data_IF_722833046916
#
_entry.id   IF_722833046916
#
_cell.length_a   1.000
_cell.length_b   1.000
_cell.length_c   1.000
_cell.angle_alpha   90.00
_cell.angle_beta   90.00
_cell.angle_gamma   90.00
#
_symmetry.space_group_name_H-M   'P 1'
#
loop_
_entity.id
_entity.type
_entity.pdbx_description
1 polymer ?
#
# COMPACT_ATOMS: atom_id res chain seq x y z
N UNK A 1 -2.32 -15.12 49.97
CA UNK A 1 -3.01 -15.11 48.95
C UNK A 1 -2.99 -14.62 47.90
N UNK A 2 -2.10 -14.84 46.78
CA UNK A 2 -1.99 -13.65 46.09
C UNK A 2 -3.06 -13.72 44.98
N UNK A 3 -4.10 -13.18 45.35
CA UNK A 3 -4.94 -12.53 43.65
C UNK A 3 -4.49 -12.21 42.51
N UNK A 4 -3.98 -12.75 41.88
CA UNK A 4 -3.99 -12.91 40.49
C UNK A 4 -5.15 -12.08 40.08
N UNK A 5 -5.05 -10.95 39.16
CA UNK A 5 -5.66 -10.20 38.93
C UNK A 5 -5.57 -10.26 37.19
N UNK A 6 -6.72 -11.26 36.93
CA UNK A 6 -6.80 -11.50 35.39
C UNK A 6 -7.26 -10.20 34.92
N UNK A 7 -6.18 -9.98 34.21
CA UNK A 7 -6.23 -8.15 33.49
C UNK A 7 -6.88 -9.05 32.01
N UNK A 8 -8.43 -8.36 32.20
CA UNK A 8 -9.20 -8.26 31.18
C UNK A 8 -8.79 -7.90 30.09
N UNK A 9 -7.86 -8.71 29.10
CA UNK A 9 -7.24 -8.46 27.31
C UNK A 9 -8.10 -7.17 27.20
N UNK A 10 -7.96 -5.52 26.80
CA UNK A 10 -8.33 -5.13 26.05
C UNK A 10 -8.42 -5.59 24.62
N UNK A 11 -9.56 -5.94 24.05
CA UNK A 11 -10.44 -6.70 23.12
C UNK A 11 -9.85 -5.81 21.68
N UNK A 12 -9.52 -4.54 21.60
CA UNK A 12 -8.94 -4.44 20.44
C UNK A 12 -7.42 -4.63 20.60
N UNK A 13 -6.26 -4.64 21.65
CA UNK A 13 -5.00 -5.51 21.83
C UNK A 13 -5.22 -6.93 20.78
N UNK A 14 -5.90 -7.64 21.16
CA UNK A 14 -6.21 -9.15 20.66
C UNK A 14 -6.52 -8.69 19.08
N UNK A 15 -7.41 -7.82 19.24
CA UNK A 15 -7.29 -7.94 17.24
C UNK A 15 -6.63 -7.34 16.87
N UNK A 16 -5.50 -6.26 17.20
CA UNK A 16 -4.30 -5.87 16.74
C UNK A 16 -3.01 -6.97 16.56
N UNK A 17 -3.17 -7.66 17.80
CA UNK A 17 -2.49 -8.78 17.50
C UNK A 17 -2.71 -9.89 16.47
N UNK A 18 -3.53 -10.16 16.52
CA UNK A 18 -4.09 -10.56 15.28
C UNK A 18 -4.13 -10.42 14.04
N UNK A 19 -4.26 -9.56 13.53
CA UNK A 19 -3.45 -8.67 12.54
C UNK A 19 -2.03 -8.55 12.02
N UNK A 20 -1.36 -8.59 13.13
CA UNK A 20 0.18 -8.34 12.84
C UNK A 20 0.50 -9.82 12.70
N UNK A 21 0.03 -10.93 13.31
CA UNK A 21 0.25 -12.27 13.62
C UNK A 21 -0.06 -13.15 12.09
N UNK A 22 -1.26 -12.04 11.42
CA UNK A 22 -2.35 -12.83 10.20
C UNK A 22 -0.79 -12.74 9.24
N UNK A 23 -0.96 -14.85 8.21
CA UNK A 23 0.05 -15.24 7.50
C UNK A 23 -0.77 -14.80 6.24
N UNK A 24 -1.86 -14.80 5.76
CA UNK A 24 -2.19 -14.99 4.59
C UNK A 24 -2.75 -13.10 4.19
N UNK A 25 -2.74 -13.02 3.05
CA UNK A 25 -3.71 -12.08 2.20
C UNK A 25 -5.10 -11.31 2.90
N UNK A 26 -5.85 -12.27 2.62
CA UNK A 26 -7.42 -12.25 3.01
C UNK A 26 -7.37 -12.64 4.40
N UNK A 27 -6.76 -13.16 5.15
CA UNK A 27 -6.54 -13.44 6.94
C UNK A 27 -6.43 -11.67 7.38
N UNK A 28 -5.16 -11.28 6.83
CA UNK A 28 -4.87 -9.93 7.40
C UNK A 28 -5.78 -8.43 7.01
N UNK A 29 -6.72 -8.81 5.50
CA UNK A 29 -7.62 -7.82 5.61
C UNK A 29 -8.72 -7.97 6.63
N UNK A 30 -9.40 -9.38 6.38
CA UNK A 30 -10.05 -9.90 7.53
C UNK A 30 -9.62 -9.26 8.94
N UNK A 31 -8.60 -9.42 9.44
CA UNK A 31 -8.29 -8.96 10.75
C UNK A 31 -8.30 -7.72 10.92
N UNK A 32 -7.90 -7.05 9.75
CA UNK A 32 -7.77 -5.13 9.82
C UNK A 32 -9.36 -4.60 10.06
N UNK A 33 -10.08 -5.24 9.13
CA UNK A 33 -11.14 -4.86 9.41
C UNK A 33 -12.28 -5.03 10.61
N UNK A 34 -12.12 -6.19 11.01
CA UNK A 34 -12.54 -6.28 12.57
C UNK A 34 -11.94 -5.20 13.78
N UNK A 35 -10.69 -5.29 13.49
CA UNK A 35 -10.37 -4.52 14.26
C UNK A 35 -10.48 -2.46 13.70
N UNK A 36 -10.94 -2.32 12.68
CA UNK A 36 -11.73 -0.87 12.26
C UNK A 36 -12.95 -1.18 12.76
N UNK A 37 -13.73 -2.20 12.90
CA UNK A 37 -15.25 -2.00 13.13
C UNK A 37 -15.08 -1.99 14.67
N UNK A 38 -14.21 -2.61 15.31
CA UNK A 38 -14.06 -2.70 17.21
C UNK A 38 -14.12 -1.27 17.46
N UNK A 39 -13.19 -0.36 16.64
CA UNK A 39 -12.53 1.31 17.30
C UNK A 39 -13.21 1.78 16.50
N UNK A 40 -14.29 1.51 15.55
CA UNK A 40 -15.29 2.47 14.86
C UNK A 40 -14.57 3.29 13.93
N UNK A 41 -13.89 3.07 13.29
CA UNK A 41 -12.51 3.56 12.33
C UNK A 41 -13.41 3.27 10.75
N UNK A 42 -13.05 4.06 10.36
CA UNK A 42 -13.31 4.31 8.62
C UNK A 42 -12.24 4.09 7.82
N UNK A 43 -11.68 3.47 7.32
CA UNK A 43 -10.52 3.24 6.14
C UNK A 43 -10.48 4.50 5.17
N UNK A 44 -11.93 4.45 4.39
CA UNK A 44 -12.34 6.05 3.74
C UNK A 44 -12.13 6.86 4.27
N UNK A 45 -11.81 7.25 5.50
CA UNK A 45 -11.21 8.88 5.66
C UNK A 45 -9.54 9.05 6.03
N UNK A 46 -9.23 8.94 4.89
CA UNK A 46 -7.94 8.27 4.72
C UNK A 46 -6.79 9.55 5.24
N UNK A 47 -7.68 11.12 5.21
CA UNK A 47 -6.68 12.28 5.75
C UNK A 47 -6.53 11.71 7.18
N UNK A 48 -7.51 11.71 7.99
CA UNK A 48 -7.37 11.02 9.44
C UNK A 48 -7.03 9.39 10.04
N UNK A 49 -7.56 9.08 8.96
CA UNK A 49 -7.71 7.54 9.50
C UNK A 49 -6.19 7.25 10.22
N UNK A 50 -4.94 7.05 9.84
CA UNK A 50 -3.83 6.80 10.51
C UNK A 50 -3.66 7.25 12.26
N UNK A 51 -3.97 8.82 12.10
CA UNK A 51 -3.50 9.42 13.30
C UNK A 51 -5.25 8.85 14.21
N UNK A 52 -6.30 8.84 14.12
CA UNK A 52 -7.26 8.16 15.09
C UNK A 52 -6.99 6.86 15.00
N UNK A 53 -6.57 5.89 14.50
CA UNK A 53 -5.88 4.72 14.42
C UNK A 53 -5.26 4.44 16.10
N UNK A 54 -4.21 5.27 15.59
CA UNK A 54 -2.95 5.63 16.53
C UNK A 54 -3.52 6.14 17.96
N UNK A 55 -4.10 6.89 17.86
CA UNK A 55 -4.84 7.58 19.12
C UNK A 55 -5.81 6.22 19.80
N UNK A 56 -6.74 5.51 18.96
CA UNK A 56 -7.09 4.76 20.05
C UNK A 56 -6.82 3.45 20.53
N UNK A 57 -5.42 2.92 20.17
CA UNK A 57 -4.79 2.32 19.97
C UNK A 57 -3.43 2.03 21.06
N UNK A 58 -4.01 2.64 22.25
CA UNK A 58 -2.87 2.53 23.23
C UNK A 58 -2.28 1.32 23.63
N UNK A 59 -1.84 0.42 23.27
CA UNK A 59 -0.92 -0.62 23.35
C UNK A 59 0.09 -0.73 23.24
N UNK A 60 0.43 -1.27 24.18
CA UNK A 60 2.51 -0.63 23.96
C UNK A 60 3.19 -1.94 23.36
N UNK A 61 2.68 -2.68 22.66
CA UNK A 61 3.07 -3.81 21.47
C UNK A 61 2.90 -2.70 20.28
N UNK A 62 2.03 -1.42 19.93
CA UNK A 62 2.30 -0.79 19.41
C UNK A 62 3.16 0.65 19.13
N UNK A 63 3.07 0.77 20.40
CA UNK A 63 3.66 2.09 20.13
C UNK A 63 5.49 2.00 19.51
N UNK A 64 6.02 0.89 19.72
CA UNK A 64 7.14 1.13 18.83
C UNK A 64 7.42 1.48 17.16
N UNK A 65 5.94 0.96 16.70
CA UNK A 65 5.95 1.00 15.25
C UNK A 65 5.12 2.15 15.10
N UNK A 66 4.04 2.81 15.91
CA UNK A 66 4.26 4.32 15.61
C UNK A 66 5.20 4.92 15.62
N UNK A 67 6.05 4.87 16.32
CA UNK A 67 7.39 6.05 16.41
C UNK A 67 8.01 5.30 14.82
N UNK A 68 8.42 4.61 14.38
CA UNK A 68 8.69 4.08 12.92
C UNK A 68 7.91 4.92 12.48
N UNK A 69 7.07 5.22 12.10
CA UNK A 69 6.02 5.57 10.97
C UNK A 69 5.84 6.93 11.40
N UNK A 70 5.57 7.40 11.95
CA UNK A 70 5.73 8.82 12.80
C UNK A 70 7.21 9.75 12.24
N UNK A 71 8.06 9.16 12.75
CA UNK A 71 9.29 9.37 12.03
C UNK A 71 9.34 9.35 10.66
N UNK A 72 8.84 8.42 9.93
CA UNK A 72 8.74 8.36 8.66
C UNK A 72 8.53 9.70 8.09
N UNK A 73 7.27 9.36 7.91
CA UNK A 73 6.26 10.67 7.69
C UNK A 73 6.26 12.15 7.99
N UNK A 74 7.54 12.53 9.73
CA UNK A 74 7.94 13.52 9.62
C UNK A 74 8.73 14.68 8.79
N UNK A 75 9.42 13.16 7.49
CA UNK A 75 10.36 13.49 6.56
C UNK A 75 10.44 14.87 6.02
N UNK A 76 10.78 15.94 5.74
CA UNK A 76 10.25 17.44 4.95
C UNK A 76 9.86 17.42 3.57
N UNK A 77 10.38 16.27 2.43
CA UNK A 77 9.69 15.83 1.35
C UNK A 77 8.51 15.32 1.53
N UNK A 78 7.68 15.23 2.74
CA UNK A 78 6.55 14.66 2.65
C UNK A 78 5.44 15.91 3.03
N UNK A 79 6.20 17.23 3.01
CA UNK A 79 5.55 18.20 3.61
C UNK A 79 4.57 18.11 5.09
N UNK A 80 4.51 17.30 5.89
CA UNK A 80 3.67 16.84 6.76
C UNK A 80 2.54 16.10 6.07
N UNK A 81 2.01 15.13 4.78
CA UNK A 81 1.23 14.67 4.42
C UNK A 81 0.14 15.90 3.97
N UNK A 82 0.99 17.11 3.06
CA UNK A 82 0.39 17.93 2.55
C UNK A 82 1.00 17.97 1.04
N UNK A 83 1.88 17.43 0.62
CA UNK A 83 2.35 17.44 -0.70
C UNK A 83 1.28 17.04 -1.79
N UNK A 84 0.61 15.81 -1.43
CA UNK A 84 -0.62 15.04 -2.16
C UNK A 84 -1.95 15.35 -2.31
N UNK A 85 -2.64 16.36 -1.03
CA UNK A 85 -3.55 16.56 -0.36
C UNK A 85 -4.76 16.08 -1.00
N UNK A 86 -4.57 16.57 -2.64
CA UNK A 86 -5.88 16.21 -3.70
C UNK A 86 -5.59 15.47 -4.61
N UNK A 87 -4.57 14.77 -4.47
CA UNK A 87 -4.34 13.56 -5.66
C UNK A 87 -4.79 12.85 -5.44
N UNK A 88 -5.78 11.70 -6.28
CA UNK A 88 -6.05 10.52 -6.21
C UNK A 88 -5.26 9.49 -7.04
N UNK A 89 -4.89 8.62 -6.72
CA UNK A 89 -4.14 7.79 -7.11
C UNK A 89 -4.65 6.05 -7.24
N UNK A 90 -4.26 5.71 -8.77
CA UNK A 90 -4.76 3.94 -8.73
C UNK A 90 -3.50 3.48 -8.86
N UNK A 91 -3.35 2.34 -8.18
CA UNK A 91 -2.35 1.44 -8.26
C UNK A 91 -2.59 0.05 -8.43
N UNK A 92 -2.12 -0.57 -9.76
CA UNK A 92 -2.11 -1.78 -10.71
C UNK A 92 -1.38 -2.66 -9.48
N UNK A 93 -1.66 -3.48 -9.15
CA UNK A 93 -0.97 -4.50 -8.51
C UNK A 93 -0.57 -4.41 -7.21
N UNK A 94 -0.82 -5.46 -6.02
CA UNK A 94 -0.02 -5.46 -4.40
C UNK A 94 1.07 -6.67 -4.39
N UNK A 95 1.86 -6.15 -5.37
CA UNK A 95 2.93 -6.84 -5.62
C UNK A 95 4.23 -5.87 -4.20
N UNK A 96 5.61 -6.12 -4.22
CA UNK A 96 6.05 -5.41 -3.31
C UNK A 96 6.41 -4.05 -3.59
N UNK A 97 6.47 -4.00 -4.85
CA UNK A 97 6.65 -2.22 -5.52
C UNK A 97 5.64 -2.01 -5.63
N UNK A 98 4.63 -1.91 -5.67
CA UNK A 98 3.31 -1.31 -5.89
C UNK A 98 2.97 -0.92 -4.71
N UNK A 99 3.19 -1.98 -3.23
CA UNK A 99 2.73 -1.83 -2.26
C UNK A 99 3.29 -0.53 -1.40
N UNK A 100 4.98 -0.62 -1.69
CA UNK A 100 6.10 0.37 -1.20
C UNK A 100 5.48 1.66 -1.85
N UNK A 101 5.11 2.00 -3.44
CA UNK A 101 4.90 2.93 -4.11
C UNK A 101 3.73 3.59 -3.15
N UNK A 102 2.18 3.00 -2.87
CA UNK A 102 1.35 3.08 -2.06
C UNK A 102 1.77 3.55 -1.07
N UNK A 103 2.59 2.94 -0.19
CA UNK A 103 3.18 3.72 1.18
C UNK A 103 3.93 5.22 0.89
N UNK A 104 4.64 5.69 -0.19
CA UNK A 104 5.36 6.66 -0.35
C UNK A 104 4.17 7.69 -0.40
N UNK A 105 3.21 7.36 -1.21
CA UNK A 105 2.04 8.67 -2.22
C UNK A 105 0.73 8.48 -1.10
N UNK A 106 1.28 7.75 -0.17
CA UNK A 106 -0.07 7.70 1.41
C UNK A 106 0.64 8.77 2.56
N UNK A 107 1.56 8.57 2.59
CA UNK A 107 3.01 9.67 3.08
C UNK A 107 2.91 10.99 2.63
N UNK A 108 2.47 11.41 1.65
CA UNK A 108 2.63 12.42 0.63
C UNK A 108 1.26 12.87 1.25
N UNK A 109 0.70 12.58 0.99
CA UNK A 109 -1.03 12.66 1.66
C UNK A 109 -2.46 12.51 1.03
N UNK A 110 -1.38 11.75 -0.27
CA UNK A 110 -2.54 11.35 -1.63
C UNK A 110 -3.98 10.20 -1.27
N UNK A 111 -4.90 10.35 -1.73
CA UNK A 111 -5.89 9.03 -1.78
C UNK A 111 -5.18 8.38 -2.59
N UNK A 112 -4.71 7.31 -1.80
CA UNK A 112 -4.29 5.93 -2.68
C UNK A 112 -5.45 4.69 -2.51
N UNK A 113 -5.83 3.88 -3.72
CA UNK A 113 -6.69 2.68 -3.98
C UNK A 113 -5.43 2.27 -4.92
N UNK A 114 -5.25 0.95 -4.36
CA UNK A 114 -4.71 -0.38 -4.86
C UNK A 114 -5.54 -1.51 -5.16
N UNK A 115 -5.72 -1.95 -6.63
CA UNK A 115 -6.43 -3.52 -7.17
C UNK A 115 -5.05 -4.24 -7.47
N UNK A 116 -6.11 -5.44 -7.35
CA UNK A 116 -5.15 -6.85 -7.35
C UNK A 116 -5.91 -7.78 -7.37
N UNK A 117 -5.99 -8.34 -8.84
CA UNK A 117 -6.00 -9.80 -9.30
C UNK A 117 -6.21 -10.40 -8.32
N UNK A 118 -5.48 -11.09 -7.34
CA UNK A 118 -5.29 -12.12 -6.64
C UNK A 118 -5.95 -11.89 -5.14
N UNK A 119 -6.30 -12.53 -4.57
CA UNK A 119 -6.11 -12.42 -2.74
C UNK A 119 -5.50 -12.96 -2.20
N UNK A 120 -4.62 -14.28 -2.99
CA UNK A 120 -3.33 -14.51 -2.15
C UNK A 120 -1.71 -14.26 -2.50
N UNK A 121 -1.05 -14.21 -1.43
CA UNK A 121 0.64 -14.22 -1.46
C UNK A 121 0.87 -15.44 -1.43
N UNK A 122 1.38 -16.08 -2.92
CA UNK A 122 1.80 -17.65 -3.21
C UNK A 122 2.80 -17.80 -3.34
N UNK A 123 3.94 -16.38 -3.96
CA UNK A 123 4.97 -16.52 -4.32
C UNK A 123 6.37 -17.10 -3.08
N UNK A 124 6.89 -18.55 -2.69
CA UNK A 124 7.90 -18.61 -1.75
C UNK A 124 9.47 -18.36 -2.52
N UNK A 125 9.93 -17.57 -4.03
CA UNK A 125 10.98 -17.16 -4.53
C UNK A 125 11.72 -15.87 -3.37
N UNK A 126 13.05 -16.48 -3.34
CA UNK A 126 13.46 -15.56 -2.45
C UNK A 126 13.96 -14.34 -3.15
N UNK A 127 14.18 -13.22 -2.39
CA UNK A 127 14.46 -11.98 -2.99
C UNK A 127 16.13 -11.48 -1.68
N UNK A 128 16.90 -10.97 -2.71
CA UNK A 128 17.84 -10.79 -2.01
C UNK A 128 17.78 -8.76 -1.71
N UNK A 129 18.48 -8.62 -0.38
CA UNK A 129 18.14 -7.34 -0.39
C UNK A 129 18.88 -6.22 -0.18
N UNK A 130 19.14 -5.54 -0.39
CA UNK A 130 20.28 -4.68 -0.49
C UNK A 130 20.52 -3.59 0.56
N UNK A 131 21.71 -3.39 1.46
CA UNK A 131 21.74 -2.59 2.80
C UNK A 131 20.52 -1.55 2.80
N UNK A 132 20.19 -0.37 1.68
CA UNK A 132 19.28 0.67 2.06
C UNK A 132 17.86 -0.11 1.66
N UNK A 133 17.74 -1.30 1.27
CA UNK A 133 16.43 -1.38 1.90
C UNK A 133 16.27 -2.42 2.90
N UNK A 134 16.91 -3.26 3.31
CA UNK A 134 17.03 -3.79 4.92
C UNK A 134 16.87 -2.30 5.89
N UNK A 135 17.39 -0.91 5.58
CA UNK A 135 16.96 -0.16 6.00
C UNK A 135 15.89 0.24 5.97
N UNK A 136 15.12 0.80 5.06
CA UNK A 136 14.02 1.11 4.68
C UNK A 136 12.82 0.63 5.19
N UNK A 137 12.90 -1.12 5.26
CA UNK A 137 11.85 -2.06 5.38
C UNK A 137 11.62 -1.81 7.10
N UNK A 138 13.39 -1.89 7.60
CA UNK A 138 13.49 -1.66 9.38
C UNK A 138 13.00 -0.23 9.70
N UNK A 139 12.93 0.46 8.69
CA UNK A 139 12.71 1.77 9.20
C UNK A 139 10.26 2.16 9.01
N UNK A 140 9.96 1.14 8.44
CA UNK A 140 8.44 0.76 7.98
C UNK A 140 8.15 -0.05 9.31
N UNK A 141 9.39 -0.60 10.14
CA UNK A 141 8.71 -1.95 10.80
C UNK A 141 8.70 -3.03 10.81
N UNK A 142 9.33 -3.42 9.90
CA UNK A 142 9.36 -4.79 9.31
C UNK A 142 9.19 -5.81 10.43
N UNK A 143 10.33 -5.68 11.01
CA UNK A 143 10.83 -6.70 12.37
C UNK A 143 9.29 -6.79 13.42
N UNK A 144 8.08 -5.74 13.03
CA UNK A 144 6.91 -6.26 14.27
C UNK A 144 6.14 -7.03 13.62
N UNK A 145 6.38 -7.32 12.73
CA UNK A 145 4.96 -8.02 11.49
C UNK A 145 6.05 -9.17 11.12
N UNK A 146 7.42 -9.27 11.44
CA UNK A 146 7.73 -10.37 10.83
C UNK A 146 8.97 -10.65 11.62
N UNK A 147 9.12 -10.95 13.02
CA UNK A 147 10.06 -11.04 14.11
C UNK A 147 11.45 -11.47 13.37
N UNK A 148 11.86 -12.48 11.97
CA UNK A 148 13.01 -13.04 11.35
C UNK A 148 13.84 -12.16 10.49
N UNK A 149 12.47 -11.27 10.16
CA UNK A 149 13.68 -10.29 8.97
C UNK A 149 14.80 -9.79 9.51
N UNK A 150 15.56 -10.26 8.50
CA UNK A 150 16.87 -9.61 8.82
C UNK A 150 17.70 -9.91 10.30
N UNK A 151 17.61 -11.27 10.60
CA UNK A 151 18.20 -11.64 11.76
C UNK A 151 19.29 -12.12 11.00
N UNK A 152 20.67 -11.34 12.61
CA UNK A 152 22.04 -12.02 12.12
C UNK A 152 22.49 -11.49 10.40
N UNK A 153 23.32 -11.77 10.08
CA UNK A 153 23.19 -11.83 8.41
C UNK A 153 22.35 -12.35 7.79
N UNK A 154 21.26 -12.17 7.97
CA UNK A 154 20.34 -12.72 6.84
C UNK A 154 20.13 -11.40 6.13
N UNK A 155 20.00 -11.47 4.44
CA UNK A 155 19.98 -9.84 3.85
C UNK A 155 18.92 -10.78 2.71
N UNK A 156 17.92 -11.30 2.83
CA UNK A 156 16.56 -11.92 1.91
C UNK A 156 15.52 -12.26 2.72
N UNK A 157 14.43 -12.21 1.51
CA UNK A 157 13.04 -12.38 2.36
C UNK A 157 12.38 -12.99 1.38
N UNK A 158 11.49 -14.02 1.73
CA UNK A 158 10.40 -14.50 0.56
C UNK A 158 9.25 -13.45 0.07
N UNK A 159 9.06 -13.34 -1.34
CA UNK A 159 8.59 -12.25 -2.26
C UNK A 159 6.78 -12.41 -1.01
N UNK A 160 6.28 -13.55 -1.00
CA UNK A 160 5.04 -13.60 0.07
C UNK A 160 5.27 -12.88 1.96
N UNK A 161 6.20 -12.43 2.18
CA UNK A 161 6.69 -12.23 3.21
C UNK A 161 6.61 -10.80 3.31
N UNK A 162 7.50 -10.25 2.24
CA UNK A 162 7.79 -8.57 1.80
C UNK A 162 6.46 -7.95 1.81
N UNK A 163 5.67 -9.14 1.10
CA UNK A 163 4.01 -8.75 0.65
C UNK A 163 3.35 -8.21 1.86
N UNK A 164 3.24 -9.63 2.52
CA UNK A 164 2.63 -9.37 4.05
C UNK A 164 3.01 -8.10 4.61
N UNK A 165 4.12 -7.81 4.48
CA UNK A 165 4.61 -6.78 5.98
C UNK A 165 4.28 -5.35 5.03
N UNK A 166 4.37 -5.51 3.69
CA UNK A 166 4.23 -4.36 2.94
C UNK A 166 2.52 -3.57 2.90
N UNK A 167 1.97 -5.04 2.80
CA UNK A 167 0.30 -4.83 2.86
C UNK A 167 -0.35 -4.55 4.42
N UNK A 168 0.62 -4.84 5.17
CA UNK A 168 0.56 -4.45 6.93
C UNK A 168 0.28 -2.72 7.08
N UNK A 169 1.77 -2.55 7.02
CA UNK A 169 1.63 -1.26 6.92
C UNK A 169 1.18 0.29 5.82
N UNK A 170 0.85 -0.44 4.57
CA UNK A 170 -0.21 -0.11 3.83
C UNK A 170 -2.01 0.39 4.51
N UNK A 171 -2.17 -0.34 4.95
CA UNK A 171 -3.55 -0.96 5.98
C UNK A 171 -3.33 0.19 6.63
N UNK A 172 -2.51 0.36 7.88
CA UNK A 172 -2.34 1.10 8.54
C UNK A 172 -2.23 2.39 8.29
N UNK A 173 -1.65 3.10 7.36
CA UNK A 173 -1.56 4.02 6.81
C UNK A 173 -3.02 4.60 6.15
N UNK A 174 -4.23 3.94 6.23
CA UNK A 174 -5.16 4.22 5.30
C UNK A 174 -5.05 4.19 3.62
N UNK A 175 -4.27 3.02 3.20
CA UNK A 175 -4.54 2.72 2.04
C UNK A 175 -5.65 1.39 1.91
N UNK A 176 -6.63 2.07 0.72
CA UNK A 176 -7.60 1.46 -0.04
C UNK A 176 -7.04 0.68 -0.79
N UNK A 177 -7.51 -1.16 -0.82
CA UNK A 177 -6.88 -2.28 -1.04
C UNK A 177 -7.97 -3.36 -1.27
N UNK A 178 -7.85 -3.37 -2.97
CA UNK A 178 -9.29 -4.37 -3.26
C UNK A 178 -8.79 -5.76 -4.33
N UNK A 179 -8.42 -6.64 -3.49
CA UNK A 179 -8.13 -8.04 -4.25
C UNK A 179 -9.49 -8.80 -5.18
N UNK A 180 -9.25 -9.69 -5.88
CA UNK A 180 -10.11 -10.10 -7.12
C UNK A 180 -10.50 -9.40 -7.65
N UNK A 181 -9.51 -7.83 -8.26
CA UNK A 181 -10.37 -7.02 -8.93
C UNK A 181 -8.91 -6.89 -10.15
N UNK A 182 -9.32 -6.99 -11.26
CA UNK A 182 -8.40 -7.52 -12.00
C UNK A 182 -8.70 -5.84 -12.85
N UNK A 183 -7.88 -5.34 -13.25
CA UNK A 183 -7.59 -4.19 -14.29
C UNK A 183 -7.48 -4.71 -15.46
N UNK A 184 -8.15 -3.90 -16.20
CA UNK A 184 -8.81 -4.18 -18.18
C UNK A 184 -8.29 -3.74 -18.72
N UNK A 185 -8.10 -1.90 -18.72
CA UNK A 185 -8.00 -0.68 -19.20
C UNK A 185 -8.44 0.28 -18.75
N UNK A 186 -7.92 1.59 -19.47
CA UNK A 186 -8.86 2.73 -18.96
C UNK A 186 -10.05 2.99 -19.44
N UNK A 187 -10.89 4.13 -19.14
CA UNK A 187 -11.87 4.86 -19.05
C UNK A 187 -11.87 6.12 -19.50
N UNK A 188 -11.67 6.83 -20.58
CA UNK A 188 -11.50 7.69 -20.66
C UNK A 188 -12.59 9.00 -20.55
N UNK A 189 -12.12 10.18 -20.12
CA UNK A 189 -13.39 11.46 -19.72
C UNK A 189 -14.11 11.64 -21.07
N UNK A 190 -15.66 11.50 -20.53
CA UNK A 190 -16.38 11.76 -21.67
C UNK A 190 -15.86 13.02 -22.33
N UNK A 191 -16.22 13.88 -23.88
CA UNK A 191 -16.13 14.81 -24.33
C UNK A 191 -16.60 15.37 -24.09
N UNK A 192 -18.03 15.63 -23.67
CA UNK A 192 -19.44 16.54 -23.45
C UNK A 192 -19.51 16.44 -21.90
N UNK A 193 -18.56 17.61 -20.85
CA UNK A 193 -18.43 17.66 -19.71
C UNK A 193 -19.30 19.48 -19.78
N UNK A 194 -20.00 19.78 -20.06
CA UNK A 194 -21.42 20.79 -19.91
C UNK A 194 -22.10 20.79 -18.47
N UNK A 195 -22.27 19.68 -18.00
CA UNK A 195 -23.55 19.14 -16.75
C UNK A 195 -22.59 18.68 -15.54
N UNK A 196 -21.64 17.47 -15.85
CA UNK A 196 -20.40 16.94 -14.96
C UNK A 196 -19.34 16.96 -15.22
N UNK A 197 -18.16 16.76 -13.89
CA UNK A 197 -17.00 16.78 -14.72
C UNK A 197 -16.08 15.27 -14.34
N UNK A 198 -16.53 14.15 -15.28
CA UNK A 198 -16.03 13.15 -14.79
C UNK A 198 -14.90 13.10 -15.59
N UNK A 199 -13.76 12.50 -14.44
CA UNK A 199 -12.38 12.22 -14.45
C UNK A 199 -12.24 10.99 -15.12
N UNK A 200 -10.44 10.26 -15.15
CA UNK A 200 -10.41 9.08 -15.87
C UNK A 200 -10.94 7.96 -14.85
N UNK A 201 -11.18 6.73 -15.09
CA UNK A 201 -11.21 5.60 -14.30
C UNK A 201 -10.93 4.68 -15.19
N UNK A 202 -11.28 3.44 -14.07
CA UNK A 202 -10.62 2.17 -14.65
C UNK A 202 -11.38 1.48 -14.86
N UNK A 203 -11.48 0.71 -16.26
CA UNK A 203 -12.35 -0.61 -16.08
C UNK A 203 -11.70 -1.74 -15.47
N UNK A 204 -12.29 -1.99 -14.86
CA UNK A 204 -12.27 -2.92 -13.98
C UNK A 204 -13.17 -4.85 -14.22
N UNK A 205 -12.46 -5.77 -14.06
CA UNK A 205 -13.65 -7.35 -13.80
C UNK A 205 -13.24 -7.59 -12.21
N UNK A 206 -15.14 -7.51 -11.50
CA UNK A 206 -15.85 -7.72 -12.06
C UNK A 206 -16.01 -6.07 -12.04
N UNK A 207 -16.75 -6.15 -13.52
CA UNK A 207 -17.50 -4.17 -13.77
C UNK A 207 -18.03 -3.60 -12.25
N UNK A 208 -18.88 -4.43 -11.34
CA UNK A 208 -19.82 -4.26 -10.58
C UNK A 208 -18.89 -3.86 -9.30
N UNK A 209 -17.79 -3.67 -8.71
CA UNK A 209 -16.96 -3.97 -8.33
C UNK A 209 -17.23 -1.90 -8.01
N UNK A 210 -17.36 -1.95 -6.84
CA UNK A 210 -17.19 -0.25 -6.59
C UNK A 210 -16.04 0.22 -6.66
N UNK A 211 -14.88 0.62 -7.21
CA UNK A 211 -14.00 1.00 -8.01
C UNK A 211 -13.48 1.38 -9.35
N UNK A 212 -15.27 0.77 -9.75
CA UNK A 212 -15.52 1.69 -11.13
C UNK A 212 -15.63 2.96 -10.92
N UNK A 213 -16.23 3.10 -9.99
CA UNK A 213 -16.21 4.10 -9.86
C UNK A 213 -15.16 5.46 -9.27
N UNK A 214 -14.32 4.50 -9.18
CA UNK A 214 -13.42 5.56 -8.64
C UNK A 214 -12.87 6.11 -9.70
N UNK A 215 -12.68 7.80 -9.55
CA UNK A 215 -11.58 8.82 -10.30
C UNK A 215 -10.37 8.79 -9.73
N UNK A 216 -9.44 8.81 -11.09
CA UNK A 216 -8.16 9.35 -10.26
C UNK A 216 -7.42 10.21 -11.34
N UNK A 217 -6.71 11.33 -10.95
CA UNK A 217 -5.16 11.84 -11.53
C UNK A 217 -4.16 11.06 -11.56
N UNK A 218 -3.75 10.00 -11.33
CA UNK A 218 -2.31 9.37 -10.96
C UNK A 218 -2.83 8.01 -11.12
N UNK A 219 -2.25 6.99 -12.01
CA UNK A 219 -2.21 5.66 -12.37
C UNK A 219 -0.43 4.85 -12.33
N UNK A 220 -0.49 3.95 -11.59
CA UNK A 220 0.75 3.61 -11.77
C UNK A 220 0.49 1.81 -11.85
N UNK A 221 1.51 1.36 -12.81
CA UNK A 221 1.13 -0.19 -13.18
C UNK A 221 2.76 -0.55 -12.13
N UNK A 222 2.06 -1.50 -11.41
CA UNK A 222 2.62 -2.24 -10.36
C UNK A 222 2.61 -3.66 -10.26
N UNK A 223 2.07 -4.32 -12.09
CA UNK A 223 1.65 -5.81 -12.22
C UNK A 223 2.31 -6.77 -12.73
N UNK A 224 3.97 -6.01 -12.74
CA UNK A 224 5.25 -6.76 -12.86
C UNK A 224 5.07 -6.62 -15.04
N UNK A 225 5.30 -7.93 -15.07
CA UNK A 225 5.84 -8.18 -16.57
C UNK A 225 4.47 -7.94 -17.63
N UNK A 226 3.42 -8.36 -17.17
CA UNK A 226 2.35 -8.21 -17.77
C UNK A 226 1.96 -6.43 -18.51
N UNK A 227 2.13 -5.61 -17.54
CA UNK A 227 2.06 -4.14 -17.91
C UNK A 227 0.66 -3.58 -18.43
N UNK A 228 -0.48 -3.84 -17.91
CA UNK A 228 -1.54 -3.63 -18.64
C UNK A 228 -1.56 -2.34 -19.23
N UNK A 229 -1.16 -1.13 -18.55
CA UNK A 229 -1.16 0.00 -19.46
C UNK A 229 -0.91 0.19 -20.87
N UNK A 230 -1.31 0.46 -21.60
CA UNK A 230 -1.46 0.59 -23.24
C UNK A 230 -0.64 2.09 -23.29
N UNK A 231 0.46 1.57 -24.26
CA UNK A 231 1.48 3.20 -24.72
C UNK A 231 2.95 3.54 -24.21
N UNK A 232 3.38 2.37 -22.92
CA UNK A 232 4.26 2.13 -22.61
C UNK A 232 5.03 1.46 -22.77
N UNK A 233 6.06 1.14 -23.89
CA UNK A 233 7.37 0.27 -24.00
C UNK A 233 7.94 -0.12 -23.37
N UNK A 234 7.95 -1.58 -23.17
CA UNK A 234 8.77 -2.32 -21.71
C UNK A 234 10.25 -1.75 -21.29
N UNK A 235 10.08 -1.60 -20.37
CA UNK A 235 11.22 -0.77 -19.42
C UNK A 235 11.27 -1.38 -17.71
N UNK A 236 11.62 -2.49 -17.21
CA UNK A 236 11.44 -2.96 -15.91
C UNK A 236 11.53 -2.34 -14.96
N UNK A 237 10.44 -1.00 -14.85
CA UNK A 237 10.19 -0.37 -13.07
C UNK A 237 9.10 0.40 -13.18
N UNK A 238 8.69 0.87 -12.37
CA UNK A 238 7.01 1.39 -11.99
C UNK A 238 6.95 2.56 -12.53
N UNK A 239 6.05 3.10 -13.20
CA UNK A 239 5.53 4.34 -14.00
C UNK A 239 4.68 5.14 -13.87
N UNK A 240 4.73 6.79 -13.24
CA UNK A 240 3.69 7.23 -13.07
C UNK A 240 3.10 7.70 -14.73
N UNK A 241 2.11 7.53 -14.83
CA UNK A 241 1.13 9.04 -15.82
C UNK A 241 0.79 10.13 -14.96
N UNK A 242 0.74 11.31 -15.17
CA UNK A 242 0.44 12.23 -14.67
C UNK A 242 0.29 13.50 -15.96
N UNK A 243 -1.46 13.88 -16.14
CA UNK A 243 -1.22 15.10 -17.31
C UNK A 243 -0.43 14.90 -18.62
N UNK A 244 -0.79 13.55 -19.20
CA UNK A 244 -0.11 13.08 -20.40
C UNK A 244 1.38 13.51 -20.23
N UNK A 245 1.94 13.38 -19.19
CA UNK A 245 3.82 13.29 -19.39
C UNK A 245 3.85 12.21 -18.73
N UNK A 246 4.82 10.78 -18.87
CA UNK A 246 5.24 9.75 -18.70
C UNK A 246 6.44 10.35 -17.60
N UNK A 247 6.16 10.60 -16.29
CA UNK A 247 6.79 10.28 -15.11
C UNK A 247 7.63 8.91 -14.48
N UNK A 248 9.33 8.68 -14.86
CA UNK A 248 9.98 7.89 -13.76
C UNK A 248 9.75 7.64 -12.88
N UNK A 249 9.03 6.63 -11.88
CA UNK A 249 9.52 6.62 -10.30
C UNK A 249 10.70 5.84 -10.47
N UNK A 250 11.64 6.11 -10.51
CA UNK A 250 13.00 4.82 -10.09
C UNK A 250 13.23 4.80 -8.71
N UNK A 251 12.53 3.26 -8.09
CA UNK A 251 13.78 2.66 -7.28
C UNK A 251 14.11 1.78 -8.29
N UNK A 252 14.82 0.75 -7.54
CA UNK A 252 15.80 -0.20 -7.84
C UNK A 252 16.52 -0.44 -9.97
N UNK A 253 17.64 -0.53 -9.38
CA UNK A 253 18.70 -0.17 -10.43
C UNK A 253 18.58 -1.66 -11.90
N UNK A 254 17.53 -1.84 -12.56
CA UNK A 254 17.94 -2.40 -13.80
C UNK A 254 17.94 -1.76 -15.07
N UNK A 255 19.08 -2.29 -15.76
CA UNK A 255 19.97 -1.52 -16.93
C UNK A 255 18.92 -0.74 -17.76
N UNK A 256 19.14 0.42 -18.13
CA UNK A 256 18.69 1.46 -19.30
C UNK A 256 18.59 0.47 -20.54
N UNK A 257 17.42 0.15 -21.14
CA UNK A 257 17.52 0.17 -22.54
C UNK A 257 17.21 1.35 -23.28
N UNK A 258 18.01 2.33 -23.44
CA UNK A 258 17.85 3.61 -24.52
C UNK A 258 16.60 3.11 -25.23
N UNK A 259 15.65 3.77 -25.22
CA UNK A 259 14.89 3.70 -26.99
C UNK A 259 13.98 5.37 -27.20
N UNK A 260 14.67 5.96 -27.78
CA UNK A 260 13.88 7.41 -28.65
C UNK A 260 12.23 7.30 -28.57
N UNK A 261 11.82 8.44 -27.86
CA UNK A 261 10.17 8.62 -28.45
C UNK A 261 10.17 9.58 -29.93
N UNK A 262 9.57 8.52 -30.90
CA UNK A 262 8.85 8.59 -31.90
C UNK A 262 7.73 9.60 -31.67
N UNK A 263 7.48 10.79 -32.31
CA UNK A 263 6.56 12.21 -31.39
C UNK A 263 5.11 11.53 -31.99
#
# INVERSE_FOLDING_TARGET
MEERKHETMNPAHVLFDRFVQATTCKGTLKAFQELCDHLELKPKDYRSFYHKLKSKLNYWKAKALWAKLDKRGSHKDYKKGKACTNTKCLIIGAGPCGLRTAIDLSLLGAKVVVIEKRDAFSRNNVLHLWPFTIHDLRGLGAKKFYGKFCAGAIDHISIRQLQLILLKVALILGIEIHVNVEFQGLIQPPEDQENERIGWRALVHPKTHPVSEYEFEVIIGGDGRRNTLEGIGLCSSAWLIAEGKLMLSYPWGATVCDQRLLF
#
